data_IF_386919057522
#
_entry.id   IF_386919057522
#
_cell.length_a   1.000
_cell.length_b   1.000
_cell.length_c   1.000
_cell.angle_alpha   90.00
_cell.angle_beta   90.00
_cell.angle_gamma   90.00
#
_symmetry.space_group_name_H-M   'P 1'
#
loop_
_entity.id
_entity.type
_entity.pdbx_description
1 polymer ?
#
# COMPACT_ATOMS: atom_id res chain seq x y z
N UNK A 1 -2.04 -13.38 27.45
CA UNK A 1 -2.94 -13.27 26.41
C UNK A 1 -1.60 -13.42 25.36
N UNK A 2 -1.34 -13.95 24.05
CA UNK A 2 -0.95 -13.59 23.37
C UNK A 2 -0.90 -12.06 22.33
N UNK A 3 -0.39 -11.35 22.45
CA UNK A 3 -0.91 -9.86 21.70
C UNK A 3 -1.17 -9.94 20.38
N UNK A 4 -1.67 -9.78 20.15
CA UNK A 4 -2.23 -10.12 18.47
C UNK A 4 -1.22 -9.34 17.94
N UNK A 5 -0.95 -9.21 16.66
CA UNK A 5 -0.03 -8.86 16.10
C UNK A 5 -0.89 -8.36 14.74
N UNK A 6 -0.77 -7.03 14.72
CA UNK A 6 -1.45 -6.07 13.61
C UNK A 6 -0.79 -6.30 12.48
N UNK A 7 -1.31 -6.88 11.98
CA UNK A 7 -1.10 -6.86 10.26
C UNK A 7 -1.56 -5.90 9.14
N UNK A 8 -1.03 -5.34 8.31
CA UNK A 8 -1.23 -3.88 7.35
C UNK A 8 -1.13 -4.61 5.68
N UNK A 9 -2.05 -5.31 5.22
CA UNK A 9 -1.50 -5.92 3.66
C UNK A 9 -1.78 -4.13 2.76
N UNK A 10 -0.53 -4.28 1.89
CA UNK A 10 -0.19 -2.91 1.60
C UNK A 10 0.21 -3.20 0.08
N UNK A 11 -0.34 -2.43 -1.20
CA UNK A 11 -0.74 -2.71 -2.26
C UNK A 11 -0.41 -1.17 -3.11
N UNK A 12 0.24 -1.13 -4.55
CA UNK A 12 0.25 -0.09 -5.12
C UNK A 12 0.20 -0.40 -6.45
N UNK A 13 0.18 0.46 -7.49
CA UNK A 13 -0.23 0.33 -9.13
C UNK A 13 -0.53 -0.38 -9.69
N UNK A 14 -1.98 -1.06 -9.27
CA UNK A 14 -2.51 -2.14 -9.99
C UNK A 14 -2.49 -2.09 -11.12
N UNK A 15 -3.01 -0.83 -12.25
CA UNK A 15 -3.25 -0.71 -13.35
C UNK A 15 -4.21 -1.49 -13.94
N UNK A 16 -4.83 -1.49 -13.46
CA UNK A 16 -6.51 -2.27 -13.96
C UNK A 16 -6.42 -3.77 -13.72
N UNK A 17 -5.63 -4.38 -13.42
CA UNK A 17 -5.45 -5.82 -12.63
C UNK A 17 -4.95 -5.92 -11.29
N UNK A 18 -5.78 -6.85 -10.61
CA UNK A 18 -5.63 -8.07 -9.81
C UNK A 18 -5.24 -8.61 -10.11
N UNK A 19 -3.99 -9.37 -9.31
CA UNK A 19 -3.59 -10.70 -9.18
C UNK A 19 -4.50 -11.73 -7.91
N UNK A 20 -5.33 -12.69 -8.02
CA UNK A 20 -5.85 -13.14 -7.29
C UNK A 20 -5.06 -13.81 -6.00
N UNK A 21 -3.92 -14.13 -6.32
CA UNK A 21 -3.00 -14.48 -4.86
C UNK A 21 -2.88 -13.11 -4.33
N UNK A 22 -2.97 -11.78 -4.54
CA UNK A 22 -3.02 -10.91 -3.74
C UNK A 22 -3.77 -10.81 -2.50
N UNK A 23 -5.33 -11.52 -2.76
CA UNK A 23 -6.71 -11.82 -2.25
C UNK A 23 -6.22 -12.71 -0.74
N UNK A 24 -5.43 -13.80 -1.27
CA UNK A 24 -5.16 -14.90 -0.73
C UNK A 24 -3.98 -14.48 0.60
N UNK A 25 -2.86 -13.69 0.33
CA UNK A 25 -1.76 -13.36 0.43
C UNK A 25 -2.17 -12.19 1.81
N UNK A 26 -3.24 -11.56 1.44
CA UNK A 26 -3.82 -10.59 2.21
C UNK A 26 -5.14 -11.07 3.51
N UNK A 27 -5.68 -12.39 3.26
CA UNK A 27 -6.00 -13.12 4.10
C UNK A 27 -5.30 -13.49 5.42
N UNK A 28 -6.64 -12.54 6.63
CA UNK A 28 -6.45 -12.27 7.66
C UNK A 28 -5.41 -11.42 8.11
N UNK A 29 -5.13 -10.49 7.09
CA UNK A 29 -4.61 -8.81 7.54
C UNK A 29 -5.81 -8.09 8.25
N UNK A 30 -5.71 -7.32 9.23
CA UNK A 30 -6.16 -6.29 9.91
C UNK A 30 -6.66 -5.11 9.40
N UNK A 31 -5.95 -4.67 7.99
CA UNK A 31 -6.39 -3.43 7.20
C UNK A 31 -5.73 -3.86 5.98
N UNK A 32 -5.82 -3.32 4.59
CA UNK A 32 -5.70 -2.97 3.49
C UNK A 32 -5.12 -1.48 3.33
N UNK A 33 -4.09 -1.40 2.95
CA UNK A 33 -3.86 0.11 2.01
C UNK A 33 -3.46 -0.40 0.38
N UNK A 34 -4.37 0.66 0.19
CA UNK A 34 -3.79 1.02 -1.33
C UNK A 34 -2.98 2.18 -2.02
N UNK A 35 -1.62 2.21 -2.09
CA UNK A 35 -1.03 3.91 -2.64
C UNK A 35 -1.52 4.30 -3.85
N UNK A 36 -2.29 3.89 -4.41
CA UNK A 36 -2.90 4.69 -5.66
C UNK A 36 -2.85 4.26 -6.90
N UNK A 37 -2.97 4.29 -8.65
CA UNK A 37 -2.70 4.27 -9.56
C UNK A 37 -3.28 2.70 -9.98
N UNK A 38 -5.14 2.71 -9.15
CA UNK A 38 -6.00 1.34 -9.54
C UNK A 38 -6.88 1.44 -10.82
N UNK A 39 -6.85 2.13 -11.64
CA UNK A 39 -7.48 2.03 -12.73
C UNK A 39 -8.82 1.45 -12.63
N UNK A 40 -8.94 0.34 -11.76
CA UNK A 40 -10.42 -0.04 -12.00
C UNK A 40 -11.12 -0.08 -10.39
N UNK A 41 -12.46 0.14 -10.56
CA UNK A 41 -13.22 0.49 -9.18
C UNK A 41 -13.15 -1.04 -8.67
N UNK A 42 -13.61 -2.08 -9.58
CA UNK A 42 -13.74 -3.33 -9.20
C UNK A 42 -12.85 -3.92 -7.70
N UNK A 43 -11.63 -3.65 -8.03
CA UNK A 43 -10.05 -3.91 -7.64
C UNK A 43 -10.23 -3.36 -6.11
N UNK A 44 -10.86 -2.08 -5.52
CA UNK A 44 -11.05 -1.76 -4.56
C UNK A 44 -12.66 -2.42 -3.55
N UNK A 45 -13.45 -2.98 -4.39
CA UNK A 45 -14.37 -3.69 -4.02
C UNK A 45 -14.16 -4.93 -3.57
N UNK A 46 -13.08 -5.91 -4.53
CA UNK A 46 -12.41 -7.04 -4.36
C UNK A 46 -11.28 -6.66 -2.72
N UNK A 47 -10.58 -5.92 -2.63
CA UNK A 47 -9.95 -5.64 -1.52
C UNK A 47 -11.01 -5.47 -0.36
N UNK A 48 -11.72 -4.49 -0.79
CA UNK A 48 -12.35 -4.49 0.75
C UNK A 48 -13.49 -5.49 1.10
N UNK A 49 -13.59 -6.83 0.52
CA UNK A 49 -14.33 -8.29 0.63
C UNK A 49 -12.97 -8.98 1.72
N UNK A 50 -12.12 -8.40 1.44
CA UNK A 50 -10.90 -9.27 2.30
C UNK A 50 -10.90 -8.51 3.78
N UNK A 51 -10.59 -6.92 3.70
CA UNK A 51 -10.43 -6.48 5.32
C UNK A 51 -10.95 -5.21 4.74
N UNK A 52 -11.00 -4.08 5.90
CA UNK A 52 -11.33 -2.62 5.72
C UNK A 52 -9.89 -1.90 4.87
N UNK A 53 -10.19 -1.34 4.32
CA UNK A 53 -9.26 -0.44 2.79
C UNK A 53 -9.08 0.56 3.24
N UNK A 54 -8.29 1.69 3.05
CA UNK A 54 -7.79 2.90 3.18
C UNK A 54 -7.36 3.45 1.72
N UNK A 55 -7.68 3.61 0.83
CA UNK A 55 -7.09 4.19 -1.09
C UNK A 55 -7.26 5.62 -0.96
N UNK A 56 -6.15 6.11 -2.01
CA UNK A 56 -5.62 7.21 -2.46
C UNK A 56 -5.84 6.84 -4.06
N UNK A 57 -6.16 7.86 -4.92
CA UNK A 57 -5.87 7.92 -6.44
C UNK A 57 -4.82 8.27 -6.63
N UNK A 58 -4.20 7.56 -7.88
CA UNK A 58 -2.36 7.98 -8.22
C UNK A 58 -2.84 9.17 -9.80
N UNK A 59 -1.82 9.34 -10.35
CA UNK A 59 -1.52 9.96 -11.56
C UNK A 59 -2.56 9.03 -12.43
N UNK A 60 -2.63 8.31 -13.03
CA UNK A 60 -3.46 7.60 -13.88
C UNK A 60 -5.23 7.09 -13.96
N UNK A 61 -5.28 7.84 -12.58
CA UNK A 61 -6.67 6.96 -11.88
C UNK A 61 -7.34 8.29 -12.22
N UNK A 62 -8.65 7.97 -12.80
CA UNK A 62 -9.28 8.97 -13.73
C UNK A 62 -11.11 8.98 -13.09
N UNK A 63 -11.80 9.65 -13.46
CA UNK A 63 -13.13 9.66 -13.09
C UNK A 63 -13.94 9.49 -12.12
N UNK A 64 -14.50 8.15 -11.44
CA UNK A 64 -15.48 8.13 -10.16
C UNK A 64 -13.66 7.73 -9.30
N UNK A 65 -13.10 7.31 -9.58
CA UNK A 65 -11.41 7.38 -8.68
C UNK A 65 -11.15 8.63 -8.35
N UNK A 66 -10.70 9.36 -8.74
CA UNK A 66 -10.47 10.82 -8.77
C UNK A 66 -11.21 11.34 -7.54
N UNK A 67 -12.68 11.10 -8.00
CA UNK A 67 -14.25 12.15 -7.33
C UNK A 67 -14.26 11.72 -6.23
N UNK A 68 -14.01 9.86 -5.71
CA UNK A 68 -14.47 9.16 -4.13
C UNK A 68 -13.43 9.46 -3.48
N UNK A 69 -11.94 9.08 -4.32
CA UNK A 69 -10.81 8.59 -3.66
C UNK A 69 -10.04 10.24 -3.36
N UNK A 70 -9.37 10.73 -1.82
CA UNK A 70 -8.82 11.13 -1.57
C UNK A 70 -7.14 11.48 -2.39
N UNK A 71 -6.50 12.18 -2.78
CA UNK A 71 -4.62 12.09 -3.14
C UNK A 71 -3.92 11.66 -2.10
N UNK A 72 -4.53 11.72 -0.96
CA UNK A 72 -3.66 11.16 0.66
C UNK A 72 -4.78 11.21 1.71
N UNK A 73 -4.39 9.93 2.55
CA UNK A 73 -5.30 9.50 3.75
C UNK A 73 -4.15 9.15 4.71
N UNK A 74 -5.03 9.61 5.96
CA UNK A 74 -4.20 8.59 7.26
C UNK A 74 -5.36 7.46 8.15
N UNK A 75 -4.54 6.84 8.98
CA UNK A 75 -5.13 5.89 9.59
C UNK A 75 -4.53 5.59 10.85
N UNK A 76 -4.83 5.00 11.34
CA UNK A 76 -4.70 3.88 12.46
C UNK A 76 -5.21 2.48 12.31
N UNK A 77 -4.40 1.51 12.66
CA UNK A 77 -4.98 0.32 13.34
C UNK A 77 -3.69 -0.55 14.54
N UNK A 78 -4.63 -1.07 15.27
CA UNK A 78 -4.00 -2.21 15.99
C UNK A 78 -3.07 -1.07 16.80
N UNK A 79 -2.81 0.12 16.66
CA UNK A 79 -2.33 1.21 17.38
C UNK A 79 -0.95 1.53 16.41
N UNK A 80 -1.00 1.10 15.34
CA UNK A 80 -0.35 1.82 13.89
C UNK A 80 -0.53 2.90 13.51
N UNK A 81 -0.11 4.22 13.37
CA UNK A 81 -0.76 5.37 12.52
C UNK A 81 -0.53 5.45 11.20
N UNK A 82 -0.45 5.84 10.32
CA UNK A 82 -0.01 5.69 8.54
C UNK A 82 -0.73 6.97 8.10
N UNK A 83 0.28 7.01 7.13
CA UNK A 83 -0.41 8.20 6.31
C UNK A 83 -0.03 7.37 4.42
N UNK A 84 -0.62 7.51 3.55
CA UNK A 84 -0.93 7.06 2.68
C UNK A 84 -1.09 8.07 1.52
N UNK A 85 -0.12 7.89 0.37
CA UNK A 85 -0.14 9.09 -0.58
C UNK A 85 0.33 8.57 -1.82
N UNK A 86 0.04 8.86 -3.31
CA UNK A 86 0.69 7.94 -4.21
C UNK A 86 2.66 8.04 -4.93
N UNK A 87 2.24 9.32 -4.39
CA UNK A 87 3.93 10.39 -4.84
C UNK A 87 4.70 11.26 -3.84
N UNK A 88 5.84 10.29 -3.17
CA UNK A 88 6.86 10.30 -2.27
C UNK A 88 7.35 11.71 -2.36
N UNK A 89 7.52 12.62 -3.68
CA UNK A 89 7.41 14.30 -3.75
C UNK A 89 6.61 14.98 -2.48
N UNK A 90 5.63 14.15 -2.51
CA UNK A 90 4.82 15.30 -2.52
C UNK A 90 4.51 15.07 -0.84
N UNK A 91 4.58 14.38 0.05
CA UNK A 91 4.38 13.32 1.07
C UNK A 91 5.68 14.00 1.74
N UNK A 92 6.89 14.02 1.26
CA UNK A 92 8.13 14.44 1.62
C UNK A 92 7.96 16.16 1.62
N UNK A 93 7.91 16.84 0.89
CA UNK A 93 7.26 18.31 0.88
C UNK A 93 6.33 18.60 2.19
N UNK A 94 5.38 18.17 2.75
CA UNK A 94 4.37 18.31 3.23
C UNK A 94 5.28 17.71 4.86
N UNK A 95 5.78 16.76 4.84
CA UNK A 95 6.85 16.51 6.12
C UNK A 95 7.21 17.59 6.77
N UNK A 96 8.41 17.79 5.69
CA UNK A 96 9.35 19.12 5.80
C UNK A 96 8.09 20.37 6.48
N UNK A 97 7.11 20.48 5.76
CA UNK A 97 6.00 22.02 5.91
C UNK A 97 5.52 21.19 7.82
N UNK A 98 5.39 20.17 8.14
CA UNK A 98 5.22 19.70 9.37
C UNK A 98 3.91 19.23 9.45
N UNK A 99 3.02 19.00 8.00
CA UNK A 99 1.72 19.06 8.13
C UNK A 99 1.01 17.63 8.33
N UNK A 100 2.17 16.77 7.83
CA UNK A 100 1.83 14.75 8.50
C UNK A 100 2.21 14.27 9.53
N UNK A 101 2.20 15.31 10.62
CA UNK A 101 2.04 15.03 11.93
C UNK A 101 1.02 14.56 12.63
N UNK A 102 1.06 12.78 12.68
CA UNK A 102 -0.81 12.44 13.57
C UNK A 102 -0.79 12.98 14.33
N UNK A 103 -1.89 14.02 15.01
CA UNK A 103 -2.37 14.53 16.57
C UNK A 103 -0.96 14.52 17.09
N UNK A 104 -1.04 16.34 17.75
CA UNK A 104 -0.12 16.63 18.73
C UNK A 104 1.83 16.71 18.12
N UNK A 105 1.71 16.58 16.91
CA UNK A 105 3.27 17.08 16.58
C UNK A 105 3.78 15.88 16.36
N UNK A 106 3.53 14.33 16.51
CA UNK A 106 4.12 13.57 16.11
C UNK A 106 4.35 12.91 14.99
N UNK A 107 5.70 12.41 14.18
CA UNK A 107 5.48 11.67 12.67
C UNK A 107 4.36 10.45 13.34
N UNK A 108 3.68 10.19 11.70
CA UNK A 108 2.92 8.80 11.76
C UNK A 108 4.53 7.54 11.65
N UNK A 109 3.38 6.17 12.21
CA UNK A 109 4.68 5.16 12.67
C UNK A 109 4.82 4.52 10.91
N UNK A 110 3.54 5.10 10.09
CA UNK A 110 4.18 4.13 8.56
C UNK A 110 3.43 5.22 7.78
N UNK A 111 4.83 5.64 6.79
CA UNK A 111 4.18 6.49 5.68
C UNK A 111 4.40 5.36 4.08
N UNK A 112 3.17 5.30 3.67
CA UNK A 112 3.01 4.43 2.59
C UNK A 112 3.25 5.11 1.11
N UNK A 113 3.78 5.13 -0.04
CA UNK A 113 4.06 5.61 -1.06
C UNK A 113 3.77 4.78 -2.43
N UNK A 114 3.46 4.89 -3.28
CA UNK A 114 3.52 3.94 -5.09
C UNK A 114 4.59 5.12 -5.95
N UNK A 115 3.80 4.91 -6.98
CA UNK A 115 4.71 5.73 -8.27
C UNK A 115 5.80 4.58 -9.08
N UNK A 116 7.09 4.58 -8.37
CA UNK A 116 8.27 4.40 -8.66
C UNK A 116 8.41 2.91 -8.66
N UNK A 117 7.03 2.04 -8.32
CA UNK A 117 7.42 0.36 -9.19
C UNK A 117 8.57 -0.23 -8.33
N UNK A 118 9.49 0.11 -7.50
CA UNK A 118 10.18 -0.65 -7.31
C UNK A 118 10.06 -0.42 -5.60
N UNK A 119 9.98 -2.03 -4.67
CA UNK A 119 9.61 -2.16 -3.81
C UNK A 119 10.93 -1.60 -2.57
N UNK A 120 10.43 -0.98 -1.72
CA UNK A 120 11.11 -0.36 -0.74
C UNK A 120 10.60 -0.10 0.78
N UNK A 121 11.85 -0.45 1.60
CA UNK A 121 11.72 -0.12 3.10
C UNK A 121 13.01 1.17 3.82
N UNK A 122 12.17 2.05 4.33
CA UNK A 122 13.74 2.57 4.74
C UNK A 122 12.99 3.74 6.08
N UNK A 123 13.80 3.42 7.37
CA UNK A 123 13.30 3.98 8.31
C UNK A 123 14.14 5.61 8.20
N UNK A 124 13.19 6.46 8.16
CA UNK A 124 13.43 8.17 8.42
C UNK A 124 12.92 8.50 9.77
N UNK A 125 13.53 9.29 10.62
CA UNK A 125 13.10 10.09 12.22
C UNK A 125 12.29 8.94 12.65
N UNK A 126 12.32 7.70 12.40
CA UNK A 126 11.31 6.60 13.63
C UNK A 126 9.98 6.67 12.74
N UNK A 127 9.74 7.02 11.14
CA UNK A 127 9.11 6.55 10.43
C UNK A 127 9.45 5.50 9.32
N UNK A 128 8.53 4.62 9.36
CA UNK A 128 8.97 3.56 8.05
C UNK A 128 7.77 4.36 7.40
N UNK A 129 9.35 4.34 6.16
CA UNK A 129 8.71 4.75 4.56
C UNK A 129 8.62 3.18 3.77
N UNK A 130 7.47 2.98 3.20
CA UNK A 130 7.43 1.97 2.69
C UNK A 130 6.51 2.05 0.84
N UNK A 131 7.31 1.77 0.13
CA UNK A 131 6.99 1.23 -0.99
C UNK A 131 6.42 -0.31 -1.49
N UNK A 132 5.46 -0.95 -1.96
CA UNK A 132 5.20 -2.42 -2.14
C UNK A 132 5.49 -2.55 -2.74
N UNK A 133 6.32 -1.71 -4.27
CA UNK A 133 6.60 -1.83 -5.50
C UNK A 133 4.84 -1.75 -6.11
N UNK A 134 4.95 -2.59 -7.63
CA UNK A 134 3.98 -2.71 -8.30
C UNK A 134 2.89 -3.63 -8.18
N UNK A 135 1.56 -3.75 -8.35
CA UNK A 135 0.99 -5.01 -8.49
C UNK A 135 0.11 -5.25 -9.97
N UNK A 136 1.15 -4.82 -10.50
CA UNK A 136 0.72 -4.59 -12.30
C UNK A 136 0.44 -6.36 -12.56
N UNK A 137 0.05 -6.37 -14.10
CA UNK A 137 0.28 -7.29 -14.61
C UNK A 137 1.32 -8.30 -14.81
N UNK A 138 1.18 -9.41 -14.34
CA UNK A 138 2.57 -10.46 -14.83
C UNK A 138 2.93 -10.18 -16.25
N UNK A 139 2.25 -9.78 -17.10
CA UNK A 139 2.49 -9.79 -18.83
C UNK A 139 3.22 -8.57 -18.58
N UNK A 140 3.41 -7.13 -17.96
CA UNK A 140 4.28 -5.99 -17.82
C UNK A 140 6.16 -6.53 -17.89
N UNK A 141 6.33 -6.47 -18.74
CA UNK A 141 8.00 -6.80 -18.61
C UNK A 141 8.69 -6.28 -18.14
N UNK A 142 8.70 -5.35 -17.62
CA UNK A 142 9.42 -4.03 -17.41
C UNK A 142 9.33 -4.37 -15.63
N UNK A 143 8.42 -4.93 -15.38
CA UNK A 143 7.61 -4.67 -13.83
C UNK A 143 7.70 -6.24 -12.89
N UNK A 144 8.88 -6.14 -11.70
CA UNK A 144 8.67 -7.87 -10.91
C UNK A 144 7.46 -7.03 -9.94
N UNK A 145 6.10 -7.62 -10.27
CA UNK A 145 4.88 -7.18 -9.34
C UNK A 145 5.03 -7.84 -8.01
N UNK A 146 4.75 -6.91 -7.05
CA UNK A 146 5.42 -6.85 -5.72
C UNK A 146 3.74 -6.26 -5.04
N UNK A 147 3.84 -7.22 -3.37
CA UNK A 147 2.75 -5.98 -2.61
C UNK A 147 3.77 -6.51 -1.26
N UNK A 148 3.38 -5.66 0.09
CA UNK A 148 3.74 -6.28 1.37
C UNK A 148 3.11 -6.35 1.88
N UNK A 149 3.32 -7.07 3.30
CA UNK A 149 2.78 -7.03 4.86
C UNK A 149 3.28 -6.40 5.48
N UNK A 150 2.90 -5.45 6.64
CA UNK A 150 3.05 -4.95 7.25
C UNK A 150 2.86 -5.73 8.97
N UNK A 151 4.03 -6.29 9.53
CA UNK A 151 3.79 -6.60 11.24
C UNK A 151 3.78 -5.77 11.84
N UNK A 152 3.22 -5.41 12.99
CA UNK A 152 3.65 -4.70 13.96
C UNK A 152 3.71 -5.49 15.34
N UNK A 153 4.84 -5.56 15.70
CA UNK A 153 5.38 -6.51 16.89
C UNK A 153 5.41 -5.32 18.18
N UNK A 154 5.57 -6.72 19.36
CA UNK A 154 6.36 -5.24 20.66
C UNK A 154 7.68 -5.02 20.10
N UNK A 155 8.29 -5.53 19.12
CA UNK A 155 9.82 -5.10 18.47
C UNK A 155 9.66 -3.42 17.47
N UNK A 156 8.62 -3.34 17.21
CA UNK A 156 8.04 -2.36 16.01
C UNK A 156 7.83 -2.93 15.11
N UNK A 157 7.70 -2.09 13.65
CA UNK A 157 7.12 -2.39 12.34
C UNK A 157 8.47 -3.40 11.74
N UNK A 158 7.97 -4.53 11.17
CA UNK A 158 8.51 -5.74 10.30
C UNK A 158 7.80 -5.52 8.98
N UNK A 159 8.44 -5.40 7.98
CA UNK A 159 7.66 -5.41 6.15
C UNK A 159 8.66 -7.10 5.64
N UNK A 160 7.20 -7.29 4.85
CA UNK A 160 7.55 -8.46 4.50
C UNK A 160 6.98 -8.48 2.90
N UNK A 161 7.81 -8.35 1.87
CA UNK A 161 7.20 -7.96 0.31
C UNK A 161 7.33 -9.68 -0.18
N UNK A 162 5.95 -9.69 -1.04
CA UNK A 162 5.50 -10.81 -1.05
C UNK A 162 5.48 -10.60 -3.23
N UNK A 163 6.71 -11.25 -3.96
CA UNK A 163 6.54 -11.58 -5.34
C UNK A 163 5.79 -11.81 -5.39
N UNK A 164 4.77 -11.48 -6.87
CA UNK A 164 3.99 -12.19 -7.32
C UNK A 164 4.58 -12.54 -8.53
N UNK A 165 4.88 -14.07 -8.42
CA UNK A 165 5.69 -14.48 -9.56
C UNK A 165 4.75 -14.16 -11.09
N UNK A 166 5.75 -13.96 -11.93
CA UNK A 166 5.78 -13.90 -13.44
C UNK A 166 5.09 -15.21 -13.60
N UNK A 167 4.02 -15.00 -14.87
CA UNK A 167 3.54 -16.53 -15.68
C UNK A 167 4.95 -17.20 -16.16
N UNK A 168 5.02 -18.28 -16.19
CA UNK A 168 5.95 -19.12 -16.42
C UNK A 168 6.11 -18.87 -18.12
N UNK A 169 7.12 -18.37 -18.88
CA UNK A 169 6.50 -18.58 -20.53
C UNK A 169 6.18 -20.26 -20.79
N UNK A 170 5.01 -20.06 -21.43
CA UNK A 170 5.01 -21.78 -21.95
C UNK A 170 3.20 -21.81 -21.40
N UNK A 171 2.33 -21.53 -20.86
CA UNK A 171 0.71 -21.26 -20.82
C UNK A 171 -0.38 -20.13 -22.00
N UNK A 172 0.40 -20.87 -23.17
CA UNK A 172 -0.12 -19.76 -24.16
C UNK A 172 -1.53 -20.01 -23.98
N UNK A 173 -2.78 -19.64 -23.99
CA UNK A 173 -4.54 -19.71 -24.20
C UNK A 173 -5.03 -21.20 -24.81
#
# INVERSE_FOLDING_TARGET
MPRHTTRIGVVSDTHGYLDPRVLELFAGVDHIVHAGDIMDPGILDALRAVAPLTAVHGNVDTGDLVSELPREARGEVGGVSFVVGHKRKRLMKRLGAGRLAAGGGRLPDLIVIGHEHVPSAAWVDGTLFLNPGTASSPDDEDDDPTVAIVEATAAGLAVRFMPLARRADGQAR
#
